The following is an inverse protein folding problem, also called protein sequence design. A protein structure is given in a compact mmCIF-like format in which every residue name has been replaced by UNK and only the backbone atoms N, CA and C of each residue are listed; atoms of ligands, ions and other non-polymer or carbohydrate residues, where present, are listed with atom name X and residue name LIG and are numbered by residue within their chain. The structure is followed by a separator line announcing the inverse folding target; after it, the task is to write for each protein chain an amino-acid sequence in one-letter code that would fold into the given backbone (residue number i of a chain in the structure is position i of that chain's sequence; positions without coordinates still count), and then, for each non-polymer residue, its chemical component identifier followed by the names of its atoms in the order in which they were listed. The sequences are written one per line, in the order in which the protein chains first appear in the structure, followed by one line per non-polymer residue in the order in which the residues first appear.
data_IF_593040718192
#
_entry.id   IF_593040718192
#
_cell.length_a   1.000
_cell.length_b   1.000
_cell.length_c   1.000
_cell.angle_alpha   90.00
_cell.angle_beta   90.00
_cell.angle_gamma   90.00
#
_symmetry.space_group_name_H-M   'P 1'
#
loop_
_entity.id
_entity.type
_entity.pdbx_description
1 polymer ?
#
# COMPACT_ATOMS: atom_id res chain seq x y z
N UNK A 1 -4.27 -22.04 29.63
CA UNK A 1 -5.35 -22.42 29.44
C UNK A 1 -5.55 -23.46 28.58
N UNK A 2 -6.76 -23.71 29.08
CA UNK A 2 -8.02 -24.32 27.71
C UNK A 2 -8.79 -23.88 26.54
N UNK A 3 -8.43 -25.08 25.92
CA UNK A 3 -9.33 -24.64 24.90
C UNK A 3 -10.87 -24.28 24.36
N UNK A 4 -11.99 -23.47 24.66
CA UNK A 4 -13.23 -23.54 25.06
C UNK A 4 -13.42 -22.66 26.74
N UNK A 5 -12.16 -22.73 27.03
CA UNK A 5 -12.49 -22.19 28.62
C UNK A 5 -13.33 -20.71 28.14
N UNK A 6 -13.56 -20.04 28.91
CA UNK A 6 -14.15 -18.64 28.99
C UNK A 6 -13.75 -17.93 30.64
N UNK A 7 -13.38 -16.13 30.41
CA UNK A 7 -12.64 -15.74 31.68
C UNK A 7 -13.11 -14.27 31.61
N UNK A 8 -13.51 -13.28 32.13
CA UNK A 8 -13.33 -12.18 32.30
C UNK A 8 -11.96 -11.29 32.00
N UNK A 9 -11.64 -10.86 30.95
CA UNK A 9 -10.57 -9.77 31.00
C UNK A 9 -10.65 -8.87 30.32
N UNK A 10 -9.51 -7.85 30.66
CA UNK A 10 -9.73 -6.29 30.36
C UNK A 10 -8.41 -6.44 29.19
N UNK A 11 -8.49 -5.75 27.86
CA UNK A 11 -7.70 -5.80 27.27
C UNK A 11 -7.04 -4.18 27.39
N UNK A 12 -5.57 -4.78 27.71
CA UNK A 12 -4.71 -3.59 27.98
C UNK A 12 -3.39 -2.64 26.85
N UNK A 13 -3.28 -3.52 25.34
CA UNK A 13 -2.59 -2.82 24.73
C UNK A 13 -3.28 -3.93 23.43
N UNK A 14 -2.48 -3.28 22.48
CA UNK A 14 -2.83 -3.77 21.00
C UNK A 14 -1.30 -4.62 20.39
N UNK A 15 -1.84 -6.11 19.45
CA UNK A 15 -0.67 -6.04 18.29
C UNK A 15 -0.63 -4.94 17.23
N UNK A 16 0.72 -5.80 16.87
CA UNK A 16 0.87 -5.07 15.25
C UNK A 16 -0.73 -4.94 14.01
N UNK A 17 -1.19 -6.22 14.35
CA UNK A 17 -2.11 -6.98 13.64
C UNK A 17 -3.47 -6.10 14.25
N UNK A 18 -3.50 -5.04 14.90
CA UNK A 18 -4.62 -4.74 15.72
C UNK A 18 -5.38 -5.55 16.30
N UNK A 19 -4.82 -6.70 17.38
CA UNK A 19 -5.11 -7.84 18.00
C UNK A 19 -5.20 -7.02 19.67
N UNK A 20 -6.81 -6.98 20.15
CA UNK A 20 -6.46 -6.82 22.05
C UNK A 20 -5.74 -7.88 22.31
N UNK A 21 -4.44 -7.57 23.45
CA UNK A 21 -3.80 -8.10 24.61
C UNK A 21 -4.39 -8.19 25.40
N UNK A 22 -4.50 -9.28 26.18
CA UNK A 22 -5.02 -9.58 27.74
C UNK A 22 -4.29 -10.16 28.40
N UNK A 23 -3.99 -10.22 29.05
CA UNK A 23 -2.76 -11.12 30.20
C UNK A 23 -4.12 -11.24 31.47
N UNK A 24 -4.14 -13.02 30.91
CA UNK A 24 -4.36 -13.47 32.60
C UNK A 24 -3.25 -14.46 33.29
N UNK A 25 -3.00 -14.32 34.38
CA UNK A 25 -1.84 -15.06 34.86
C UNK A 25 -0.54 -14.91 34.48
N UNK A 26 0.50 -15.99 33.99
CA UNK A 26 1.26 -16.04 32.98
C UNK A 26 1.01 -15.61 31.99
N UNK A 27 -0.40 -15.79 31.33
CA UNK A 27 -0.76 -16.81 29.80
C UNK A 27 -1.09 -14.95 29.20
N UNK A 28 -0.56 -14.79 27.88
CA UNK A 28 -0.81 -13.86 26.90
C UNK A 28 -1.54 -13.97 25.74
N UNK A 29 -3.29 -13.66 26.02
CA UNK A 29 -3.89 -13.72 24.98
C UNK A 29 -4.25 -12.55 23.79
N UNK A 30 -4.10 -13.02 22.42
CA UNK A 30 -4.27 -11.95 21.54
C UNK A 30 -6.28 -12.44 21.11
N UNK A 31 -7.02 -10.98 20.86
CA UNK A 31 -8.62 -11.46 20.65
C UNK A 31 -8.54 -10.61 19.91
N UNK A 32 -9.50 -10.60 18.86
CA UNK A 32 -9.91 -9.89 17.54
C UNK A 32 -11.16 -9.52 17.94
N UNK A 33 -11.06 -8.10 17.46
CA UNK A 33 -12.07 -7.12 17.78
C UNK A 33 -12.76 -6.62 19.09
N UNK A 34 -10.92 -6.80 19.65
CA UNK A 34 -11.46 -6.30 21.50
C UNK A 34 -10.42 -4.72 21.90
N UNK A 35 -10.74 -3.88 21.81
CA UNK A 35 -10.50 -2.65 22.33
C UNK A 35 -9.68 -2.25 23.28
N UNK A 36 -8.53 -1.76 23.62
CA UNK A 36 -8.05 -1.33 24.55
C UNK A 36 -8.91 -0.64 26.17
N UNK A 37 -9.02 -1.27 26.97
CA UNK A 37 -9.84 -0.75 28.05
C UNK A 37 -11.04 -0.96 28.32
N UNK A 38 -11.79 -1.80 26.87
CA UNK A 38 -12.62 -2.91 27.36
C UNK A 38 -12.65 -4.31 27.92
N UNK A 39 -13.65 -4.58 28.70
CA UNK A 39 -14.05 -5.68 29.24
C UNK A 39 -14.95 -6.73 28.98
N UNK A 40 -14.05 -8.43 28.69
CA UNK A 40 -15.01 -8.83 28.44
C UNK A 40 -14.63 -10.38 28.26
N UNK A 41 -16.07 -10.48 28.29
CA UNK A 41 -15.74 -12.89 28.66
C UNK A 41 -15.34 -13.16 27.22
N UNK A 42 -13.79 -13.69 27.23
CA UNK A 42 -13.09 -13.71 26.80
C UNK A 42 -13.20 -15.51 26.30
N UNK A 43 -13.45 -16.13 25.27
CA UNK A 43 -13.34 -17.37 24.61
C UNK A 43 -11.85 -18.25 24.22
N UNK A 44 -11.53 -18.96 24.83
CA UNK A 44 -9.96 -19.33 24.08
C UNK A 44 -10.38 -20.50 22.93
N UNK A 45 -9.67 -19.81 21.61
CA UNK A 45 -10.10 -20.37 20.34
C UNK A 45 -9.08 -21.65 20.27
N UNK A 46 -7.49 -21.03 20.44
CA UNK A 46 -6.28 -21.52 20.21
C UNK A 46 -5.26 -21.88 21.64
N UNK A 47 -4.31 -23.01 21.87
CA UNK A 47 -3.28 -22.04 22.57
C UNK A 47 -2.33 -22.53 21.65
N UNK A 48 -1.41 -21.81 21.84
CA UNK A 48 -0.10 -22.10 21.52
C UNK A 48 1.15 -22.60 22.74
N UNK A 49 2.20 -22.29 22.50
CA UNK A 49 3.57 -22.63 22.91
C UNK A 49 3.76 -21.06 24.08
N UNK A 50 3.60 -20.00 23.39
CA UNK A 50 3.87 -18.91 24.04
C UNK A 50 2.88 -18.16 24.11
N UNK A 51 1.96 -18.32 23.76
CA UNK A 51 0.57 -16.98 23.78
C UNK A 51 -1.03 -18.07 23.16
N UNK A 52 -2.24 -17.41 23.25
CA UNK A 52 -3.38 -18.06 23.06
C UNK A 52 -3.84 -17.08 22.31
N UNK A 53 -4.83 -17.74 21.55
CA UNK A 53 -5.70 -16.48 20.55
C UNK A 53 -6.91 -17.02 21.41
N UNK A 54 -7.90 -15.79 21.84
CA UNK A 54 -9.07 -15.83 22.12
C UNK A 54 -10.14 -15.06 20.92
N UNK A 55 -11.65 -14.98 21.20
CA UNK A 55 -12.76 -14.59 20.73
C UNK A 55 -13.53 -13.58 21.96
N UNK A 56 -14.02 -12.88 21.46
CA UNK A 56 -14.89 -11.80 22.54
C UNK A 56 -15.88 -12.91 22.29
N UNK A 57 -16.60 -13.47 23.26
CA UNK A 57 -17.84 -14.21 23.89
C UNK A 57 -19.02 -13.51 23.92
N UNK A 58 -18.74 -12.65 24.92
CA UNK A 58 -20.04 -11.52 25.35
C UNK A 58 -19.21 -10.13 25.43
N UNK A 59 -19.45 -8.97 25.09
CA UNK A 59 -18.73 -7.67 25.27
C UNK A 59 -19.72 -7.26 27.02
N UNK A 60 -19.08 -6.95 27.94
CA UNK A 60 -19.76 -6.50 29.42
C UNK A 60 -19.43 -5.05 29.56
N UNK A 61 -18.34 -4.61 29.41
CA UNK A 61 -17.89 -3.05 29.07
C UNK A 61 -17.44 -2.70 27.90
N UNK A 62 -18.38 -1.98 26.47
CA UNK A 62 -17.64 -1.34 25.64
C UNK A 62 -16.62 -0.51 25.52
N UNK A 63 -15.85 0.11 24.97
CA UNK A 63 -15.18 1.42 25.00
C UNK A 63 -15.67 2.67 24.59
N UNK A 64 -15.77 3.54 24.90
CA UNK A 64 -16.42 4.94 24.08
C UNK A 64 -15.99 4.83 23.11
N UNK A 65 -14.35 4.12 22.33
CA UNK A 65 -13.98 4.61 21.05
C UNK A 65 -14.21 3.15 20.23
N UNK A 66 -15.59 2.51 20.54
CA UNK A 66 -15.97 1.70 19.57
C UNK A 66 -17.12 1.77 19.06
N UNK A 67 -16.72 1.72 17.06
CA UNK A 67 -17.54 1.81 16.53
C UNK A 67 -18.33 0.62 16.09
N UNK A 68 -19.59 0.62 15.33
CA UNK A 68 -19.61 -0.68 14.97
C UNK A 68 -19.64 -0.24 13.21
N UNK A 69 -18.59 -1.74 13.02
CA UNK A 69 -18.26 -1.82 11.39
C UNK A 69 -19.79 -1.46 10.69
N UNK A 70 -19.44 -0.92 9.44
CA UNK A 70 -20.43 -0.57 8.65
C UNK A 70 -20.50 -1.73 7.49
N UNK A 71 -19.10 -2.08 7.32
CA UNK A 71 -19.07 -3.24 6.49
C UNK A 71 -19.58 -4.92 6.82
N UNK A 72 -20.72 -5.12 5.93
CA UNK A 72 -21.06 -6.53 6.74
C UNK A 72 -20.30 -7.66 6.56
N UNK A 73 -19.25 -8.12 5.77
CA UNK A 73 -18.28 -9.08 5.89
C UNK A 73 -16.84 -8.66 6.44
N UNK A 74 -17.23 -7.27 7.47
CA UNK A 74 -15.88 -7.17 8.11
C UNK A 74 -15.12 -8.03 9.15
N UNK A 75 -16.40 -8.94 9.69
CA UNK A 75 -16.02 -9.80 10.58
C UNK A 75 -14.60 -11.00 10.08
N UNK A 76 -15.38 -11.24 8.32
CA UNK A 76 -14.83 -12.22 7.66
C UNK A 76 -13.73 -11.76 7.09
N UNK A 77 -13.67 -10.78 6.45
CA UNK A 77 -12.43 -9.89 5.03
C UNK A 77 -11.60 -10.15 5.51
N UNK A 78 -10.38 -10.09 4.65
CA UNK A 78 -9.06 -9.68 5.78
C UNK A 78 -8.71 -8.18 5.47
N UNK A 79 -9.64 -7.37 4.78
CA UNK A 79 -8.97 -5.93 4.03
C UNK A 79 -9.26 -5.26 4.69
N UNK A 80 -9.98 -5.43 5.96
CA UNK A 80 -10.26 -4.06 7.00
C UNK A 80 -10.09 -4.77 8.28
N UNK A 81 -9.52 -4.01 9.71
CA UNK A 81 -8.88 -4.63 10.58
C UNK A 81 -9.14 -3.57 11.90
N UNK A 82 -9.52 -2.38 11.62
CA UNK A 82 -9.88 -1.14 12.32
C UNK A 82 -11.05 -0.56 12.56
N UNK A 83 -12.21 -1.05 11.18
CA UNK A 83 -13.20 -0.46 11.36
C UNK A 83 -14.45 -0.23 12.86
N UNK A 84 -13.98 -0.92 13.75
CA UNK A 84 -14.38 -1.42 15.28
C UNK A 84 -13.96 0.00 16.00
N UNK A 85 -12.92 0.88 15.34
CA UNK A 85 -11.99 1.74 16.06
C UNK A 85 -12.61 2.84 15.76
N UNK A 86 -12.92 4.08 16.72
CA UNK A 86 -13.13 5.09 16.33
C UNK A 86 -11.87 6.00 15.75
N UNK A 87 -12.12 7.13 14.82
CA UNK A 87 -10.86 7.46 14.31
C UNK A 87 -9.43 7.95 15.34
N UNK A 88 -10.52 8.56 16.39
CA UNK A 88 -9.36 8.63 17.39
C UNK A 88 -8.40 7.86 18.17
N UNK A 89 -9.13 6.53 17.86
CA UNK A 89 -8.62 5.64 18.55
C UNK A 89 -7.57 4.64 17.60
N UNK A 90 -8.15 5.15 16.14
CA UNK A 90 -6.95 4.50 14.90
C UNK A 90 -6.06 5.69 14.83
N UNK A 91 -5.98 7.10 14.85
CA UNK A 91 -5.02 7.62 15.00
C UNK A 91 -3.74 7.41 16.11
N UNK A 92 -4.48 7.14 17.64
CA UNK A 92 -3.71 6.77 18.60
C UNK A 92 -2.70 5.45 18.52
N UNK A 93 -3.71 4.49 18.01
CA UNK A 93 -3.53 2.64 17.54
C UNK A 93 -1.83 3.32 16.50
N UNK A 94 -2.34 3.92 15.40
CA UNK A 94 -0.88 4.37 14.27
C UNK A 94 0.41 4.91 14.60
N UNK A 95 0.31 6.27 15.69
CA UNK A 95 0.99 6.75 16.19
C UNK A 95 1.91 5.67 16.96
N UNK A 96 1.28 5.33 18.10
CA UNK A 96 1.67 4.10 19.46
C UNK A 96 2.45 3.27 18.72
N UNK A 97 1.79 2.19 17.50
CA UNK A 97 2.94 1.48 16.63
C UNK A 97 3.92 1.82 16.02
N UNK A 98 4.07 3.47 15.59
CA UNK A 98 5.23 3.87 15.30
C UNK A 98 6.34 4.11 16.09
N UNK A 99 5.41 4.95 17.35
CA UNK A 99 6.68 4.54 18.45
C UNK A 99 6.83 3.84 19.08
N UNK A 100 6.45 2.71 19.41
CA UNK A 100 6.88 1.54 19.86
C UNK A 100 7.86 0.31 18.95
N UNK A 101 7.69 0.85 17.46
CA UNK A 101 8.49 0.04 16.78
C UNK A 101 9.92 0.60 16.80
N UNK A 102 9.95 2.04 16.61
CA UNK A 102 11.23 2.66 16.72
C UNK A 102 12.13 2.39 17.56
N UNK A 103 11.71 2.42 19.16
CA UNK A 103 12.07 2.33 19.98
C UNK A 103 12.41 0.52 20.27
N UNK A 104 11.92 -0.29 19.92
CA UNK A 104 12.06 -1.61 20.19
C UNK A 104 12.62 -2.05 18.64
N UNK A 105 12.86 -1.76 17.86
CA UNK A 105 13.67 -2.36 16.47
C UNK A 105 14.68 -1.62 16.50
N UNK A 106 14.49 -0.06 16.28
CA UNK A 106 15.80 1.05 15.41
C UNK A 106 16.61 1.20 16.44
N UNK A 107 16.03 1.24 17.91
CA UNK A 107 16.47 1.58 19.12
C UNK A 107 16.40 3.46 18.84
N UNK A 108 15.67 3.85 18.45
CA UNK A 108 15.71 5.31 17.98
C UNK A 108 14.62 5.71 19.03
N UNK A 109 15.25 6.37 20.05
CA UNK A 109 14.59 7.39 20.93
C UNK A 109 13.93 8.81 20.64
N UNK A 110 13.52 8.65 19.96
CA UNK A 110 13.12 10.13 19.21
C UNK A 110 11.54 10.51 19.39
N UNK A 111 10.68 11.81 19.30
CA UNK A 111 9.50 12.10 19.64
C UNK A 111 8.85 11.64 18.09
N UNK A 112 7.41 11.01 18.24
CA UNK A 112 6.62 10.62 17.18
C UNK A 112 5.75 11.43 17.10
N UNK A 113 5.34 12.39 16.02
CA UNK A 113 4.32 13.08 15.80
C UNK A 113 3.03 12.25 15.73
N UNK A 114 1.78 13.13 16.14
CA UNK A 114 0.79 12.20 15.97
C UNK A 114 0.72 11.41 14.61
N UNK A 115 -0.27 11.26 14.39
CA UNK A 115 -0.91 10.31 12.73
C UNK A 115 -1.46 11.12 11.99
N UNK A 116 -1.22 11.50 10.71
CA UNK A 116 -1.98 12.48 10.22
C UNK A 116 -3.15 11.54 9.69
N UNK A 117 -3.90 11.82 9.91
CA UNK A 117 -4.95 11.18 9.19
C UNK A 117 -5.83 11.53 7.99
N UNK A 118 -6.94 10.80 7.17
CA UNK A 118 -7.53 11.06 6.20
C UNK A 118 -8.40 11.51 6.69
N UNK A 119 -9.88 12.71 6.14
CA UNK A 119 -10.47 12.67 7.13
C UNK A 119 -11.87 11.84 6.39
N UNK A 120 -11.57 11.35 4.67
CA UNK A 120 -12.14 10.76 3.76
C UNK A 120 -12.09 9.64 4.42
N UNK A 121 -12.47 8.59 5.15
CA UNK A 121 -11.75 7.23 5.43
C UNK A 121 -12.52 6.39 4.85
N UNK A 122 -13.23 6.39 4.05
CA UNK A 122 -13.89 4.93 2.91
C UNK A 122 -13.45 6.03 1.50
N UNK A 123 -13.89 5.07 0.30
CA UNK A 123 -14.04 5.12 -1.17
C UNK A 123 -12.61 5.52 -1.75
N UNK A 124 -11.34 5.77 -1.16
CA UNK A 124 -10.19 6.40 -1.14
C UNK A 124 -9.36 5.36 -2.17
N UNK A 125 -9.30 4.09 -2.68
CA UNK A 125 -8.60 3.01 -2.98
C UNK A 125 -8.75 3.47 -4.49
N UNK A 126 -8.31 3.86 -5.14
CA UNK A 126 -8.22 3.97 -6.82
C UNK A 126 -7.38 2.73 -7.48
N UNK A 127 -7.06 2.22 -6.75
CA UNK A 127 -6.54 0.80 -7.27
C UNK A 127 -6.90 -0.53 -6.72
N UNK A 128 -7.75 -1.32 -6.90
CA UNK A 128 -8.06 -2.52 -6.63
C UNK A 128 -7.82 -3.51 -7.04
N UNK A 129 -7.28 -5.08 -6.89
CA UNK A 129 -6.84 -6.27 -7.33
C UNK A 129 -8.41 -7.23 -6.41
N UNK A 130 -9.13 -7.88 -7.40
CA UNK A 130 -10.05 -8.94 -6.85
C UNK A 130 -10.06 -10.13 -7.53
N UNK A 131 -9.94 -11.29 -6.93
CA UNK A 131 -9.58 -12.60 -7.47
C UNK A 131 -11.08 -13.05 -7.93
N UNK A 132 -11.52 -13.68 -8.69
CA UNK A 132 -12.53 -14.11 -9.47
C UNK A 132 -12.40 -15.91 -9.35
N UNK A 133 -13.29 -16.34 -8.67
CA UNK A 133 -13.22 -17.65 -8.27
C UNK A 133 -14.79 -18.51 -8.63
N UNK A 134 -14.98 -19.82 -8.24
CA UNK A 134 -15.80 -20.50 -8.35
C UNK A 134 -16.48 -21.18 -7.22
N UNK A 135 -17.58 -20.89 -6.73
CA UNK A 135 -18.01 -21.18 -5.40
C UNK A 135 -19.57 -22.17 -5.51
N UNK A 136 -19.84 -23.28 -4.98
CA UNK A 136 -21.20 -23.59 -5.26
C UNK A 136 -21.59 -23.44 -6.98
N UNK A 137 -20.72 -23.90 -7.82
CA UNK A 137 -20.85 -23.18 -9.32
C UNK A 137 -21.81 -22.07 -9.76
N UNK A 138 -21.23 -21.17 -8.66
CA UNK A 138 -21.47 -19.63 -9.01
C UNK A 138 -20.44 -18.75 -9.25
N UNK A 139 -19.98 -17.92 -9.65
CA UNK A 139 -18.58 -17.31 -10.06
C UNK A 139 -18.47 -16.66 -8.42
N UNK A 140 -17.71 -16.12 -8.40
CA UNK A 140 -17.80 -15.03 -6.80
C UNK A 140 -16.60 -14.12 -7.15
N UNK A 141 -16.74 -12.87 -6.44
CA UNK A 141 -15.70 -11.79 -6.65
C UNK A 141 -15.31 -11.28 -5.46
N UNK A 142 -14.73 -10.82 -4.46
CA UNK A 142 -13.96 -10.27 -3.60
C UNK A 142 -12.97 -10.39 -2.90
N UNK A 143 -12.64 -10.87 -1.39
CA UNK A 143 -11.43 -10.76 -0.99
C UNK A 143 -11.61 -11.87 -0.57
N UNK A 144 -10.53 -12.49 0.00
CA UNK A 144 -10.06 -13.70 0.61
C UNK A 144 -10.09 -13.72 2.11
N UNK A 145 -10.75 -14.83 3.05
CA UNK A 145 -10.37 -14.56 4.39
C UNK A 145 -8.98 -14.42 4.71
N UNK A 146 -8.71 -14.29 6.24
CA UNK A 146 -7.30 -14.24 6.27
C UNK A 146 -6.50 -15.18 6.47
N UNK A 147 -5.47 -15.21 5.86
CA UNK A 147 -4.66 -16.35 5.73
C UNK A 147 -5.52 -17.43 5.22
N UNK A 148 -6.24 -17.58 3.89
CA UNK A 148 -7.28 -18.41 3.36
C UNK A 148 -6.82 -18.01 2.02
N UNK A 149 -6.99 -18.67 0.64
CA UNK A 149 -7.66 -18.51 -0.60
C UNK A 149 -9.06 -18.74 -1.11
N UNK A 150 -9.62 -18.36 0.13
CA UNK A 150 -11.09 -18.82 0.09
C UNK A 150 -12.07 -17.54 -0.07
N UNK A 151 -12.46 -17.42 -1.18
CA UNK A 151 -13.07 -16.09 -1.59
C UNK A 151 -14.34 -15.48 -0.83
N UNK A 152 -14.52 -14.57 0.37
CA UNK A 152 -15.70 -13.90 0.77
C UNK A 152 -16.30 -13.34 -0.53
N UNK A 153 -17.66 -13.95 -1.33
CA UNK A 153 -18.25 -13.05 -2.29
C UNK A 153 -18.53 -12.03 -1.94
N UNK A 154 -18.50 -10.79 -2.38
CA UNK A 154 -18.78 -9.73 -2.06
C UNK A 154 -18.90 -8.52 -3.21
N UNK A 155 -19.95 -8.21 -3.14
CA UNK A 155 -20.11 -6.85 -4.69
C UNK A 155 -19.88 -5.69 -4.10
N UNK A 156 -19.16 -5.27 -3.01
CA UNK A 156 -19.46 -4.18 -2.63
C UNK A 156 -18.02 -3.82 -1.40
N UNK A 157 -17.37 -3.18 -1.41
CA UNK A 157 -16.12 -2.50 -0.77
C UNK A 157 -16.08 -1.12 -0.67
N UNK A 158 -16.18 -0.82 1.01
CA UNK A 158 -16.28 0.36 1.15
C UNK A 158 -15.23 1.52 1.10
N UNK A 159 -13.94 0.77 1.48
CA UNK A 159 -12.59 1.15 1.09
C UNK A 159 -12.12 1.77 -0.37
N UNK A 160 -12.70 0.86 -1.46
CA UNK A 160 -12.51 0.91 -2.92
C UNK A 160 -13.69 2.17 -3.58
N UNK A 161 -13.16 3.14 -4.34
CA UNK A 161 -13.74 3.54 -5.32
C UNK A 161 -15.01 2.97 -6.05
N UNK A 162 -16.15 3.72 -6.44
CA UNK A 162 -17.07 3.29 -6.40
C UNK A 162 -17.15 2.90 -8.03
N UNK A 163 -16.66 3.60 -8.93
CA UNK A 163 -15.80 2.90 -10.45
C UNK A 163 -15.48 1.25 -9.99
N UNK A 164 -14.50 1.38 -9.20
CA UNK A 164 -13.85 -0.32 -8.96
C UNK A 164 -14.88 -0.93 -8.60
N UNK A 165 -16.35 -0.51 -7.69
CA UNK A 165 -17.02 -1.76 -7.28
C UNK A 165 -17.97 -2.01 -8.27
N UNK A 166 -18.48 -0.39 -9.03
CA UNK A 166 -19.61 -1.24 -10.16
C UNK A 166 -18.71 -2.14 -11.38
N UNK A 167 -17.38 -1.11 -12.01
CA UNK A 167 -16.86 -2.46 -13.17
C UNK A 167 -16.74 -3.74 -12.34
N UNK A 168 -16.22 -4.29 -11.51
CA UNK A 168 -15.81 -5.16 -10.98
C UNK A 168 -17.15 -6.13 -11.12
N UNK A 169 -18.24 -5.48 -10.12
CA UNK A 169 -19.90 -6.23 -10.39
C UNK A 169 -20.66 -6.70 -11.90
N UNK A 170 -20.25 -5.73 -12.71
CA UNK A 170 -20.35 -5.83 -13.79
C UNK A 170 -20.19 -6.42 -14.65
N UNK A 171 -18.44 -6.49 -14.62
CA UNK A 171 -17.59 -7.79 -15.37
C UNK A 171 -18.06 -8.81 -14.13
N UNK A 172 -18.35 -9.55 -13.46
CA UNK A 172 -18.84 -10.87 -13.04
C UNK A 172 -19.89 -11.29 -13.46
N UNK A 173 -20.95 -10.26 -13.86
CA UNK A 173 -22.26 -10.05 -14.65
C UNK A 173 -22.21 -10.91 -15.96
N UNK A 174 -21.15 -9.99 -16.41
CA UNK A 174 -20.62 -10.90 -18.18
C UNK A 174 -19.76 -11.93 -17.96
N UNK A 175 -19.00 -12.03 -16.95
CA UNK A 175 -18.48 -13.71 -17.36
C UNK A 175 -19.61 -14.83 -16.91
N UNK A 176 -20.61 -14.42 -16.23
CA UNK A 176 -21.41 -15.37 -15.82
C UNK A 176 -22.46 -15.14 -17.45
N UNK A 177 -22.67 -14.39 -18.12
CA UNK A 177 -23.80 -14.16 -19.10
C UNK A 177 -22.74 -15.13 -20.45
N UNK A 178 -21.27 -14.64 -20.63
CA UNK A 178 -20.72 -15.59 -21.69
C UNK A 178 -20.15 -16.45 -21.14
N UNK A 179 -20.45 -17.36 -20.01
CA UNK A 179 -20.28 -18.60 -19.77
C UNK A 179 -18.27 -18.64 -19.48
N UNK A 180 -17.60 -17.44 -19.19
CA UNK A 180 -16.17 -17.48 -18.89
C UNK A 180 -15.78 -17.85 -17.95
N UNK A 181 -14.91 -18.98 -17.56
CA UNK A 181 -14.57 -19.90 -16.36
C UNK A 181 -13.50 -18.91 -15.78
N UNK A 182 -14.19 -19.14 -14.23
CA UNK A 182 -12.80 -18.51 -13.34
C UNK A 182 -11.72 -19.15 -13.45
N UNK A 183 -10.16 -19.18 -13.19
CA UNK A 183 -9.14 -20.22 -13.11
C UNK A 183 -9.38 -20.40 -11.81
N UNK A 184 -9.29 -21.78 -12.17
CA UNK A 184 -8.98 -22.82 -10.37
C UNK A 184 -8.08 -23.09 -10.29
N UNK A 185 -7.17 -22.57 -8.75
CA UNK A 185 -5.94 -23.03 -8.67
C UNK A 185 -5.52 -24.75 -8.34
N UNK A 186 -6.51 -25.20 -8.08
CA UNK A 186 -5.99 -26.53 -7.91
C UNK A 186 -6.80 -27.57 -9.41
N UNK A 187 -7.43 -27.29 -10.09
CA UNK A 187 -7.58 -28.19 -11.65
C UNK A 187 -6.40 -27.12 -12.12
N UNK A 188 -5.58 -25.98 -11.98
CA UNK A 188 -4.98 -25.55 -13.45
C UNK A 188 -5.52 -25.45 -14.40
N UNK A 189 -7.07 -24.88 -14.81
CA UNK A 189 -8.25 -24.87 -15.78
C UNK A 189 -8.65 -23.55 -15.50
N UNK A 190 -9.30 -23.00 -16.54
CA UNK A 190 -10.53 -22.26 -16.71
C UNK A 190 -9.41 -20.72 -17.49
N UNK A 191 -10.14 -19.61 -17.19
CA UNK A 191 -9.54 -18.10 -17.76
C UNK A 191 -9.18 -16.90 -17.37
N UNK A 192 -9.96 -16.59 -16.05
CA UNK A 192 -9.97 -14.94 -15.58
C UNK A 192 -9.49 -15.83 -13.98
N UNK A 193 -8.33 -14.98 -13.52
CA UNK A 193 -7.83 -15.24 -12.01
C UNK A 193 -8.16 -13.59 -11.52
N UNK A 194 -7.82 -12.64 -11.81
CA UNK A 194 -8.47 -11.73 -11.29
C UNK A 194 -8.87 -10.47 -12.21
N UNK A 195 -9.85 -9.51 -11.05
CA UNK A 195 -10.21 -8.32 -12.36
C UNK A 195 -9.28 -7.32 -11.60
N UNK A 196 -8.66 -6.17 -12.14
CA UNK A 196 -7.95 -5.46 -11.65
C UNK A 196 -8.61 -3.82 -12.33
N UNK A 197 -9.06 -2.85 -11.58
CA UNK A 197 -9.14 -1.85 -12.22
C UNK A 197 -8.45 -0.46 -11.24
N UNK A 198 -7.59 0.29 -11.71
CA UNK A 198 -7.34 1.89 -11.58
C UNK A 198 -8.03 2.83 -11.95
N UNK A 199 -8.21 4.03 -11.73
CA UNK A 199 -9.01 4.99 -11.73
C UNK A 199 -8.37 6.21 -11.65
N UNK A 200 -7.95 7.43 -12.21
CA UNK A 200 -7.43 9.01 -11.95
C UNK A 200 -8.52 9.77 -11.49
N UNK A 201 -8.53 9.43 -10.07
CA UNK A 201 -9.58 10.54 -9.27
C UNK A 201 -9.80 12.11 -9.67
N UNK A 202 -8.64 12.51 -10.52
CA UNK A 202 -8.77 13.91 -10.74
C UNK A 202 -9.19 14.13 -12.32
N UNK A 203 -8.58 13.22 -13.45
CA UNK A 203 -9.21 13.01 -14.42
C UNK A 203 -10.23 12.60 -15.18
N UNK A 204 -10.94 11.11 -13.89
CA UNK A 204 -12.00 10.42 -14.09
C UNK A 204 -11.47 9.69 -14.93
N UNK A 205 -10.53 9.47 -15.42
CA UNK A 205 -10.28 7.78 -16.37
C UNK A 205 -9.67 6.66 -15.49
N UNK A 206 -10.47 5.84 -16.35
CA UNK A 206 -10.69 4.33 -15.90
C UNK A 206 -9.59 3.11 -16.46
N UNK A 207 -8.93 2.33 -15.68
CA UNK A 207 -8.10 1.62 -16.29
C UNK A 207 -9.14 0.21 -16.00
N UNK A 208 -9.68 -0.97 -16.92
CA UNK A 208 -9.23 -1.86 -16.39
C UNK A 208 -9.01 -3.16 -17.09
N UNK A 209 -8.02 -4.13 -16.44
CA UNK A 209 -7.14 -4.42 -16.46
C UNK A 209 -7.64 -6.60 -16.04
N UNK A 210 -8.15 -7.54 -17.21
CA UNK A 210 -8.41 -8.94 -17.03
C UNK A 210 -7.12 -9.60 -17.13
N UNK A 211 -6.95 -10.35 -15.96
CA UNK A 211 -6.12 -11.36 -15.70
C UNK A 211 -6.24 -12.49 -16.34
N UNK A 212 -5.44 -12.78 -16.56
CA UNK A 212 -5.54 -13.84 -17.79
C UNK A 212 -5.00 -15.31 -17.28
N UNK A 213 -4.97 -16.82 -16.65
CA UNK A 213 -4.48 -17.73 -17.57
C UNK A 213 -4.45 -18.20 -18.26
N UNK A 214 -5.18 -17.85 -19.24
CA UNK A 214 -5.06 -18.39 -21.09
C UNK A 214 -4.80 -17.09 -21.88
N UNK A 215 -3.87 -17.30 -22.82
CA UNK A 215 -4.18 -16.57 -23.92
C UNK A 215 -4.95 -15.87 -24.46
N UNK A 216 -6.21 -16.81 -25.08
CA UNK A 216 -7.08 -16.66 -25.72
C UNK A 216 -8.18 -17.45 -24.98
N UNK A 217 -9.10 -16.07 -24.73
CA UNK A 217 -10.30 -16.21 -23.68
C UNK A 217 -11.79 -16.26 -24.16
N UNK A 218 -12.44 -17.22 -23.95
CA UNK A 218 -14.00 -17.17 -25.35
C UNK A 218 -15.05 -15.60 -25.21
N UNK A 219 -15.06 -15.13 -25.77
CA UNK A 219 -15.87 -13.70 -26.17
C UNK A 219 -15.57 -13.17 -25.39
N UNK A 220 -14.01 -12.36 -25.24
CA UNK A 220 -13.18 -11.57 -24.64
C UNK A 220 -13.66 -10.21 -25.16
N UNK A 221 -13.67 -10.47 -26.96
CA UNK A 221 -13.99 -9.19 -27.57
C UNK A 221 -15.60 -8.16 -27.15
N UNK A 222 -16.40 -9.89 -26.79
CA UNK A 222 -17.86 -8.99 -26.89
C UNK A 222 -18.14 -8.26 -24.98
N UNK A 223 -17.19 -9.26 -23.91
CA UNK A 223 -17.05 -8.76 -23.15
C UNK A 223 -16.71 -7.16 -22.76
N UNK A 224 -15.16 -7.15 -23.83
CA UNK A 224 -15.07 -5.91 -23.98
C UNK A 224 -15.58 -4.68 -24.60
N UNK A 225 -16.38 -5.03 -25.24
CA UNK A 225 -17.27 -4.12 -26.05
C UNK A 225 -18.67 -4.04 -25.12
N UNK A 226 -19.33 -4.78 -23.95
CA UNK A 226 -20.26 -4.15 -23.37
C UNK A 226 -19.41 -3.65 -22.22
N UNK A 227 -18.34 -3.93 -21.30
CA UNK A 227 -17.92 -2.73 -20.61
C UNK A 227 -17.55 -1.52 -21.37
N UNK A 228 -17.09 -1.53 -22.10
CA UNK A 228 -17.04 -0.10 -23.00
C UNK A 228 -18.35 0.78 -22.99
N UNK A 229 -18.88 0.44 -23.47
CA UNK A 229 -20.66 0.86 -23.65
C UNK A 229 -20.98 1.10 -22.31
N UNK A 230 -20.82 0.67 -21.51
CA UNK A 230 -21.61 0.39 -20.11
C UNK A 230 -20.95 1.63 -19.28
N UNK A 231 -19.40 1.81 -19.07
CA UNK A 231 -18.40 2.44 -18.43
C UNK A 231 -17.38 4.17 -19.42
N UNK A 232 -18.20 4.65 -19.75
CA UNK A 232 -17.23 5.50 -20.51
C UNK A 232 -16.32 6.32 -20.17
N UNK A 233 -16.26 6.04 -18.71
CA UNK A 233 -14.83 6.44 -17.70
C UNK A 233 -13.81 5.43 -18.38
N UNK A 234 -14.35 4.62 -18.82
CA UNK A 234 -12.87 3.31 -18.92
C UNK A 234 -12.19 3.85 -20.75
N UNK A 235 -11.17 4.39 -20.37
CA UNK A 235 -10.20 5.06 -21.51
C UNK A 235 -9.58 3.70 -21.90
N UNK A 236 -9.31 2.75 -21.19
CA UNK A 236 -8.42 1.75 -21.56
C UNK A 236 -8.87 0.01 -20.80
N UNK A 237 -8.32 -0.84 -21.85
CA UNK A 237 -8.93 -1.95 -21.45
C UNK A 237 -8.08 -2.83 -21.66
N UNK A 238 -7.19 -3.75 -20.81
CA UNK A 238 -5.68 -4.80 -21.09
C UNK A 238 -6.36 -6.08 -20.49
N UNK A 239 -6.03 -7.03 -21.40
CA UNK A 239 -5.46 -8.17 -20.72
C UNK A 239 -4.31 -8.58 -20.51
N UNK A 240 -4.10 -8.37 -19.28
CA UNK A 240 -2.31 -9.72 -18.65
C UNK A 240 -2.72 -10.58 -18.40
N UNK A 241 -1.62 -11.33 -19.35
CA UNK A 241 -1.51 -12.89 -19.62
C UNK A 241 -0.63 -13.06 -18.21
N UNK A 242 -1.17 -14.57 -17.49
CA UNK A 242 -0.26 -14.48 -16.22
C UNK A 242 -0.64 -16.23 -15.96
N UNK A 243 0.48 -17.06 -16.65
CA UNK A 243 0.34 -18.38 -17.03
C UNK A 243 0.88 -18.88 -14.84
N UNK A 244 1.43 -18.13 -14.56
CA UNK A 244 2.23 -18.17 -13.29
C UNK A 244 0.88 -19.08 -12.09
N UNK A 245 1.50 -19.91 -11.66
CA UNK A 245 0.91 -20.81 -9.97
C UNK A 245 1.45 -20.02 -8.89
N UNK A 246 2.18 -18.93 -8.89
CA UNK A 246 2.56 -18.06 -7.27
C UNK A 246 1.59 -17.27 -6.77
N UNK A 247 1.90 -16.58 -6.13
CA UNK A 247 1.22 -15.17 -5.75
C UNK A 247 1.13 -13.94 -6.28
N UNK A 248 1.63 -14.43 -7.66
CA UNK A 248 2.46 -13.05 -8.25
C UNK A 248 1.26 -13.06 -9.28
N UNK A 249 0.55 -11.57 -9.19
CA UNK A 249 -0.80 -11.23 -9.33
C UNK A 249 -0.90 -10.79 -10.99
N UNK A 250 0.08 -9.69 -11.43
CA UNK A 250 0.71 -9.47 -12.78
C UNK A 250 1.44 -10.27 -13.49
N UNK A 251 1.07 -10.66 -14.93
CA UNK A 251 2.29 -11.71 -15.30
C UNK A 251 2.82 -10.56 -16.53
N UNK A 252 3.70 -11.33 -17.48
CA UNK A 252 5.09 -10.49 -17.74
C UNK A 252 4.28 -9.61 -19.19
N UNK A 253 3.57 -10.33 -19.77
CA UNK A 253 2.91 -10.10 -21.37
C UNK A 253 1.12 -8.85 -21.03
N UNK A 254 1.67 -8.11 -21.99
CA UNK A 254 0.37 -6.69 -21.96
C UNK A 254 0.26 -6.75 -23.07
N UNK A 255 -1.29 -7.25 -23.35
CA UNK A 255 -1.82 -7.05 -24.56
C UNK A 255 -3.19 -5.95 -24.33
N UNK A 256 -3.15 -4.56 -25.06
CA UNK A 256 -4.52 -4.03 -25.08
C UNK A 256 -5.38 -3.98 -25.79
N UNK A 257 -6.31 -4.29 -25.41
CA UNK A 257 -7.93 -4.76 -25.72
C UNK A 257 -8.29 -3.55 -25.95
N UNK A 258 -8.27 -2.51 -25.86
CA UNK A 258 -9.12 -0.82 -26.20
C UNK A 258 -7.96 0.05 -25.38
N UNK A 259 -7.86 1.13 -26.18
CA UNK A 259 -7.16 2.43 -25.19
C UNK A 259 -5.78 2.73 -25.85
N UNK A 260 -5.21 3.22 -25.16
CA UNK A 260 -3.70 3.63 -24.92
C UNK A 260 -2.97 2.59 -24.07
N UNK A 261 -3.17 1.76 -23.18
CA UNK A 261 -2.38 0.80 -22.46
C UNK A 261 -2.43 1.17 -20.90
N UNK A 262 -2.64 2.93 -20.62
CA UNK A 262 -2.56 3.72 -20.29
C UNK A 262 -3.90 4.83 -19.35
N UNK A 263 -3.75 4.86 -17.86
CA UNK A 263 -4.40 6.27 -17.90
C UNK A 263 -3.85 7.40 -17.65
N UNK A 264 -4.52 8.64 -16.67
CA UNK A 264 -3.29 9.72 -16.62
C UNK A 264 -4.69 10.28 -15.28
N UNK A 265 -3.37 10.67 -14.04
CA UNK A 265 -3.92 10.99 -13.10
C UNK A 265 -3.49 12.36 -12.73
N UNK A 266 -4.03 12.96 -11.97
CA UNK A 266 -2.73 14.77 -11.33
C UNK A 266 -2.10 14.42 -10.26
N UNK A 267 -1.29 14.65 -9.62
CA UNK A 267 -0.54 14.72 -8.19
C UNK A 267 0.03 16.15 -7.73
N UNK A 268 -0.18 16.64 -6.81
CA UNK A 268 0.57 17.84 -6.57
C UNK A 268 1.14 18.96 -7.48
N UNK A 269 0.02 19.20 -8.40
CA UNK A 269 -0.26 20.02 -9.73
C UNK A 269 0.76 19.85 -11.06
N UNK A 270 1.35 18.28 -11.12
CA UNK A 270 1.47 17.73 -11.84
C UNK A 270 0.43 16.50 -12.66
N UNK A 271 0.92 16.31 -13.72
CA UNK A 271 0.13 14.81 -14.74
C UNK A 271 0.87 14.06 -14.74
N UNK A 272 0.44 12.74 -14.34
CA UNK A 272 1.53 11.64 -14.47
C UNK A 272 0.41 10.69 -15.43
N UNK A 273 1.13 10.18 -16.52
CA UNK A 273 0.90 8.76 -17.20
C UNK A 273 1.18 7.52 -16.49
N UNK A 274 0.09 6.46 -15.89
CA UNK A 274 0.26 5.63 -15.47
C UNK A 274 0.05 4.56 -16.09
N UNK A 275 0.51 3.49 -16.42
CA UNK A 275 0.38 2.32 -16.65
C UNK A 275 0.78 1.04 -16.05
N UNK A 276 0.18 0.19 -16.33
CA UNK A 276 -0.59 -1.29 -15.51
C UNK A 276 0.31 -1.66 -14.80
N UNK A 277 1.55 -1.72 -15.12
CA UNK A 277 2.71 -2.44 -14.14
C UNK A 277 3.40 -1.53 -12.91
N UNK A 278 3.03 0.09 -13.72
CA UNK A 278 3.93 0.93 -12.67
C UNK A 278 3.36 1.18 -11.62
N UNK A 279 4.08 1.43 -10.45
CA UNK A 279 3.71 1.69 -8.94
C UNK A 279 2.84 2.91 -8.50
N UNK A 280 1.98 3.12 -8.35
CA UNK A 280 0.81 4.79 -7.95
C UNK A 280 0.20 3.85 -7.23
N UNK A 281 0.54 5.31 -6.08
CA UNK A 281 -0.23 5.28 -4.35
C UNK A 281 -1.74 5.33 -4.55
N UNK A 282 -1.96 4.87 -3.62
CA UNK A 282 -3.54 4.04 -3.65
C UNK A 282 -4.66 4.76 -3.25
N UNK A 283 -3.76 5.29 -2.42
CA UNK A 283 -4.96 6.60 -1.92
C UNK A 283 -4.66 8.02 -2.28
N UNK A 284 -5.12 8.89 -3.49
CA UNK A 284 -4.49 10.21 -3.81
C UNK A 284 -4.99 11.24 -2.76
N UNK A 285 -5.69 11.80 -1.89
CA UNK A 285 -5.88 12.62 -0.97
C UNK A 285 -4.33 12.54 0.04
N UNK A 286 -4.47 11.03 0.38
CA UNK A 286 -3.15 10.83 1.79
C UNK A 286 -1.52 10.76 0.75
N UNK A 287 -1.76 10.32 -0.18
CA UNK A 287 -0.29 10.51 -0.32
C UNK A 287 0.23 12.09 -0.96
N UNK A 288 -0.69 13.00 -1.49
CA UNK A 288 -0.33 14.49 -1.05
C UNK A 288 0.32 14.71 0.14
N UNK A 289 -0.67 14.67 1.38
CA UNK A 289 -0.52 14.44 2.31
C UNK A 289 1.24 14.16 2.82
N UNK A 290 1.23 12.93 2.32
CA UNK A 290 2.64 12.63 3.02
C UNK A 290 3.74 13.02 1.80
N UNK A 291 3.51 13.34 0.80
CA UNK A 291 4.40 13.92 0.04
C UNK A 291 4.84 15.54 -0.10
N UNK A 292 3.84 16.01 0.79
CA UNK A 292 3.64 17.64 1.25
C UNK A 292 4.86 17.56 2.29
N UNK A 293 4.33 16.68 3.23
CA UNK A 293 5.51 16.41 4.13
C UNK A 293 6.51 16.32 4.18
N UNK A 294 7.01 15.57 3.52
CA UNK A 294 8.48 14.91 2.74
C UNK A 294 9.18 15.95 2.15
N UNK A 295 8.60 16.77 1.07
CA UNK A 295 8.86 18.28 0.84
C UNK A 295 9.23 19.38 1.62
N UNK A 296 8.83 19.49 2.70
CA UNK A 296 8.80 20.39 3.61
C UNK A 296 9.75 19.72 4.61
N UNK A 297 9.71 18.81 5.08
CA UNK A 297 10.93 18.02 6.01
C UNK A 297 12.07 18.45 5.05
N UNK A 298 12.57 17.77 3.73
CA UNK A 298 13.51 18.38 2.79
C UNK A 298 14.29 19.46 2.67
N UNK A 299 13.40 20.39 3.33
CA UNK A 299 13.59 22.20 2.98
C UNK A 299 14.90 22.69 2.23
N UNK A 300 14.09 22.31 0.88
CA UNK A 300 14.52 22.29 -0.04
C UNK A 300 14.77 23.59 -0.53
N UNK A 301 16.10 23.91 -1.04
CA UNK A 301 16.25 25.25 -1.88
C UNK A 301 17.16 24.91 -3.41
N UNK A 302 16.61 26.27 -4.33
CA UNK A 302 17.50 25.83 -5.68
C UNK A 302 18.59 25.53 -5.94
N UNK A 303 19.39 25.55 -4.92
CA UNK A 303 20.70 25.34 -5.47
C UNK A 303 21.15 23.71 -5.45
N UNK A 304 20.07 22.87 -4.44
CA UNK A 304 19.99 21.34 -3.96
C UNK A 304 20.01 20.26 -5.43
N UNK A 305 21.09 19.40 -5.52
CA UNK A 305 21.14 18.86 -6.01
C UNK A 305 20.14 16.90 -5.34
N UNK A 306 18.70 16.56 -6.20
CA UNK A 306 18.44 15.66 -5.07
C UNK A 306 18.66 14.17 -5.75
N UNK A 307 18.74 13.44 -5.27
CA UNK A 307 18.79 11.85 -5.62
C UNK A 307 17.70 10.97 -5.00
N UNK A 308 16.39 11.03 -6.02
CA UNK A 308 14.79 10.35 -5.87
C UNK A 308 15.76 9.00 -6.41
N UNK A 309 15.46 8.21 -5.09
CA UNK A 309 16.15 6.77 -4.89
C UNK A 309 14.51 5.71 -4.92
N UNK A 310 14.62 4.53 -6.23
CA UNK A 310 12.91 3.73 -5.90
C UNK A 310 12.25 4.90 -6.50
N UNK A 311 12.52 5.91 -7.19
CA UNK A 311 11.63 6.92 -7.86
C UNK A 311 10.35 6.39 -8.61
N UNK A 312 10.17 5.11 -8.93
CA UNK A 312 8.98 4.76 -9.71
C UNK A 312 8.29 5.04 -10.94
N UNK A 313 7.39 6.10 -11.10
CA UNK A 313 7.17 6.66 -12.36
C UNK A 313 7.57 8.59 -12.27
N UNK A 314 8.74 8.65 -10.97
CA UNK A 314 9.25 10.05 -10.87
C UNK A 314 8.30 10.79 -10.07
N UNK A 315 6.79 10.30 -9.59
CA UNK A 315 5.74 10.99 -8.56
C UNK A 315 6.51 12.42 -7.45
N UNK A 316 7.64 11.50 -6.80
CA UNK A 316 8.26 12.76 -5.24
C UNK A 316 9.47 13.47 -6.43
N UNK A 317 10.20 13.08 -7.46
CA UNK A 317 11.21 13.42 -8.12
C UNK A 317 10.34 14.71 -9.01
N UNK A 318 9.65 14.89 -9.36
CA UNK A 318 8.58 15.43 -10.27
C UNK A 318 8.00 16.71 -9.64
N UNK A 319 7.36 16.44 -8.44
CA UNK A 319 6.97 17.13 -7.48
C UNK A 319 7.81 18.36 -7.11
N UNK A 320 9.21 17.44 -6.64
CA UNK A 320 10.09 18.74 -6.04
C UNK A 320 11.01 19.11 -7.35
N UNK A 321 11.01 19.40 -8.37
CA UNK A 321 12.21 19.39 -9.10
C UNK A 321 11.79 20.92 -9.79
N UNK A 322 10.63 21.50 -8.93
CA UNK A 322 10.50 23.09 -9.37
C UNK A 322 11.68 23.76 -8.14
N UNK A 323 11.85 23.10 -7.46
CA UNK A 323 12.45 23.74 -6.32
C UNK A 323 13.66 23.49 -5.94
N UNK A 324 14.45 22.64 -6.42
CA UNK A 324 15.68 22.39 -6.56
C UNK A 324 16.71 22.47 -8.42
N UNK A 325 17.83 22.54 -7.50
CA UNK A 325 18.63 22.85 -8.91
C UNK A 325 18.19 21.20 -10.35
N UNK A 326 18.47 20.50 -10.07
CA UNK A 326 18.33 19.21 -10.38
C UNK A 326 17.85 17.65 -9.65
N UNK A 327 17.20 16.94 -10.14
CA UNK A 327 16.92 15.72 -9.81
C UNK A 327 17.32 14.56 -10.55
N UNK A 328 18.02 13.44 -10.02
CA UNK A 328 18.20 12.49 -10.50
C UNK A 328 17.08 11.15 -9.67
N UNK A 329 16.36 10.51 -10.82
CA UNK A 329 15.47 9.32 -10.53
C UNK A 329 15.84 7.90 -10.76
N UNK A 330 16.06 7.54 -9.93
CA UNK A 330 16.58 5.62 -10.35
C UNK A 330 15.60 4.85 -9.89
N UNK A 331 15.29 3.68 -10.44
CA UNK A 331 14.53 2.97 -10.36
C UNK A 331 14.41 1.31 -11.68
N UNK A 332 14.61 0.34 -10.57
CA UNK A 332 14.83 -0.94 -11.47
C UNK A 332 14.18 -1.39 -12.66
N UNK A 333 12.54 -0.91 -12.49
CA UNK A 333 11.95 -1.14 -13.54
C UNK A 333 11.47 0.02 -14.59
N UNK A 334 12.03 -0.59 -15.77
CA UNK A 334 11.86 0.06 -17.32
C UNK A 334 10.97 0.89 -17.27
N UNK A 335 9.83 -0.19 -17.35
CA UNK A 335 8.50 0.52 -17.57
C UNK A 335 7.84 1.78 -17.24
N UNK A 336 8.43 1.93 -15.53
CA UNK A 336 8.20 2.89 -14.44
C UNK A 336 9.20 3.95 -14.65
N UNK A 337 10.53 3.86 -15.45
CA UNK A 337 11.25 4.92 -15.71
C UNK A 337 10.36 5.46 -17.64
N UNK A 338 10.17 4.65 -18.18
CA UNK A 338 9.44 5.16 -19.61
C UNK A 338 8.54 5.98 -19.27
N UNK A 339 7.69 5.55 -18.16
CA UNK A 339 6.83 6.35 -17.53
C UNK A 339 7.25 8.20 -17.25
N UNK A 340 8.22 7.47 -16.45
CA UNK A 340 8.95 9.07 -15.18
C UNK A 340 9.10 10.25 -16.94
N UNK A 341 9.86 9.38 -17.74
CA UNK A 341 10.42 10.52 -19.01
C UNK A 341 9.08 11.01 -19.66
N UNK A 342 7.91 10.43 -19.63
CA UNK A 342 7.01 10.98 -20.73
C UNK A 342 6.51 11.75 -19.35
N UNK A 343 6.35 11.51 -18.02
CA UNK A 343 5.61 12.37 -16.71
C UNK A 343 6.65 13.71 -17.16
N UNK A 344 8.09 13.45 -16.90
CA UNK A 344 8.66 14.77 -17.04
C UNK A 344 8.39 16.01 -18.15
N UNK A 345 8.42 15.39 -19.07
CA UNK A 345 8.18 16.15 -21.10
C UNK A 345 6.70 16.48 -20.50
N UNK A 346 5.40 15.70 -20.10
CA UNK A 346 3.97 16.07 -19.69
C UNK A 346 4.12 17.58 -18.77
N UNK A 347 4.92 17.30 -17.60
CA UNK A 347 4.72 18.68 -16.73
C UNK A 347 5.90 19.52 -17.41
N UNK A 348 6.51 19.88 -18.63
CA UNK A 348 7.67 20.86 -19.06
C UNK A 348 9.11 20.99 -18.13
N UNK A 349 8.82 19.47 -17.26
CA UNK A 349 10.09 19.89 -16.01
C UNK A 349 11.32 18.96 -17.27
N UNK A 350 12.63 19.88 -17.16
CA UNK A 350 13.44 19.78 -17.70
C UNK A 350 14.83 19.66 -17.24
N UNK A 351 14.70 20.32 -15.56
CA UNK A 351 16.02 19.44 -15.05
C UNK A 351 15.69 18.07 -13.51
N UNK A 352 15.21 16.88 -14.50
CA UNK A 352 14.89 15.96 -13.68
C UNK A 352 15.47 14.90 -14.88
N UNK A 353 16.06 13.66 -14.36
CA UNK A 353 16.71 12.70 -15.09
C UNK A 353 16.25 11.11 -14.76
N UNK A 354 15.70 10.50 -15.32
CA UNK A 354 15.63 9.24 -14.70
C UNK A 354 16.16 8.39 -15.63
N UNK A 355 16.70 7.39 -14.35
CA UNK A 355 18.15 5.85 -14.81
C UNK A 355 17.21 4.68 -14.77
N UNK A 356 17.63 3.80 -15.58
CA UNK A 356 16.35 2.52 -15.02
C UNK A 356 18.19 2.40 -14.53
N UNK A 357 18.22 0.91 -13.25
CA UNK A 357 19.11 1.05 -12.28
C UNK A 357 19.16 0.63 -11.04
N UNK A 358 19.89 0.14 -10.65
CA UNK A 358 20.16 0.21 -8.99
C UNK A 358 20.54 1.13 -8.51
N UNK A 359 20.08 1.71 -7.65
CA UNK A 359 19.91 3.37 -7.24
C UNK A 359 21.39 3.69 -6.55
N UNK A 360 21.96 2.54 -5.73
CA UNK A 360 23.22 2.91 -5.63
C UNK A 360 24.52 2.67 -6.11
N UNK A 361 24.30 1.97 -6.87
CA UNK A 361 25.53 1.54 -7.88
C UNK A 361 25.10 2.60 -8.58
N UNK A 362 24.12 3.40 -9.62
CA UNK A 362 24.30 4.72 -10.59
C UNK A 362 24.91 5.40 -9.89
N UNK A 363 24.12 5.87 -8.59
CA UNK A 363 24.12 6.93 -7.34
C UNK A 363 25.69 7.62 -7.39
N UNK A 364 26.40 6.15 -7.09
CA UNK A 364 28.00 6.37 -6.72
C UNK A 364 29.16 6.56 -7.92
N UNK A 365 28.03 6.36 -8.86
CA UNK A 365 28.89 6.54 -10.54
C UNK A 365 28.45 7.88 -10.52
N UNK A 366 28.07 8.46 -10.73
CA UNK A 366 27.30 10.19 -10.90
C UNK A 366 28.89 10.59 -9.87
N UNK A 367 28.66 10.10 -7.73
CA UNK A 367 29.44 10.88 -7.10
C UNK A 367 30.96 10.46 -7.76
N UNK A 368 31.21 9.51 -8.12
CA UNK A 368 33.09 9.80 -9.28
C UNK A 368 32.68 10.53 -10.29
N UNK A 369 32.04 10.81 -11.31
CA UNK A 369 31.84 11.90 -12.66
C UNK A 369 32.11 13.54 -11.28
N UNK A 370 31.49 13.58 -9.77
CA UNK A 370 31.18 14.33 -9.51
C UNK A 370 30.72 15.33 -8.93
N UNK A 371 29.52 14.47 -9.04
CA UNK A 371 28.07 14.77 -8.82
C UNK A 371 27.96 15.00 -7.22
N UNK A 372 27.55 15.80 -6.17
CA UNK A 372 27.13 15.65 -5.02
C UNK A 372 26.02 15.49 -4.70
N UNK A 373 25.58 14.88 -3.61
CA UNK A 373 23.83 14.94 -3.84
C UNK A 373 23.64 15.44 -2.13
N UNK A 374 23.34 16.83 -2.61
CA UNK A 374 23.00 17.24 -1.18
C UNK A 374 21.63 16.48 -0.27
N UNK A 375 20.81 16.13 -0.79
CA UNK A 375 19.67 15.53 -0.46
C UNK A 375 19.16 14.04 -1.04
N UNK A 376 18.78 12.81 -0.40
CA UNK A 376 18.49 11.46 -0.72
C UNK A 376 17.18 11.72 -0.29
N UNK A 377 15.99 10.89 -1.29
CA UNK A 377 14.66 10.78 -0.73
C UNK A 377 14.71 9.64 -1.15
N UNK A 378 14.51 8.69 -0.19
CA UNK A 378 14.32 7.07 -0.45
C UNK A 378 12.80 7.11 -0.44
N UNK A 379 11.84 5.85 -0.75
CA UNK A 379 10.48 5.18 -1.06
C UNK A 379 10.89 3.80 -1.35
N UNK A 380 11.70 3.20 -0.33
CA UNK A 380 11.50 1.58 -0.94
C UNK A 380 10.73 0.87 -0.46
N UNK A 381 10.62 -0.46 -1.26
CA UNK A 381 9.31 -1.40 -0.52
C UNK A 381 8.95 -1.99 0.55
N UNK A 382 8.16 -2.50 0.45
CA UNK A 382 7.66 -3.28 1.70
C UNK A 382 9.02 -3.93 2.72
N UNK A 383 10.17 -4.35 1.56
CA UNK A 383 11.28 -4.73 2.41
C UNK A 383 12.19 -4.26 3.30
N UNK A 384 12.23 -2.59 2.98
CA UNK A 384 13.11 -1.65 3.28
C UNK A 384 14.19 -1.38 2.63
N UNK A 385 15.14 -1.28 2.62
CA UNK A 385 16.66 -0.30 1.51
C UNK A 385 17.07 -2.10 1.78
N UNK A 386 17.99 -2.36 0.43
CA UNK A 386 19.40 -3.37 1.10
C UNK A 386 20.63 -2.89 1.87
N UNK A 387 21.11 -4.04 2.81
CA UNK A 387 22.01 -3.29 3.45
C UNK A 387 23.29 -2.79 2.44
N UNK A 388 23.47 -3.25 1.26
CA UNK A 388 24.40 -2.74 0.46
C UNK A 388 24.21 -1.00 -0.08
N UNK A 389 22.75 -1.18 -0.18
CA UNK A 389 22.40 0.01 -0.40
C UNK A 389 22.10 1.59 0.45
N UNK A 390 22.40 1.03 1.62
CA UNK A 390 22.79 1.15 3.20
C UNK A 390 23.96 2.01 2.97
N UNK A 391 24.81 0.83 2.81
CA UNK A 391 26.05 1.05 2.90
C UNK A 391 26.86 2.53 1.48
N UNK A 392 25.93 2.34 0.63
CA UNK A 392 26.32 2.86 -0.60
C UNK A 392 25.71 4.50 -0.61
N UNK A 393 24.51 4.93 0.58
CA UNK A 393 24.07 5.82 0.41
C UNK A 393 24.56 6.70 1.84
N UNK A 394 25.79 6.04 3.13
CA UNK A 394 26.39 6.51 3.98
C UNK A 394 27.75 7.29 3.22
N UNK A 395 28.33 6.04 2.11
CA UNK A 395 29.18 6.56 1.33
C UNK A 395 28.97 7.94 0.44
N UNK A 396 27.57 7.97 -0.21
CA UNK A 396 27.10 9.15 -0.79
C UNK A 396 27.17 10.25 0.04
N UNK A 397 27.23 10.39 1.42
CA UNK A 397 26.93 11.36 2.47
C UNK A 397 26.11 12.41 2.09
N UNK A 398 25.35 11.98 1.93
CA UNK A 398 23.78 13.28 1.76
C UNK A 398 24.31 14.23 2.60
N UNK A 399 23.63 15.39 2.67
CA UNK A 399 23.11 16.64 3.92
C UNK A 399 22.26 16.28 4.58
N UNK A 400 21.23 15.92 3.91
CA UNK A 400 19.80 15.25 4.10
C UNK A 400 18.85 13.97 3.69
N UNK A 401 18.54 13.59 3.91
CA UNK A 401 17.74 12.11 4.16
C UNK A 401 16.41 12.13 4.53
N UNK A 402 15.60 12.37 3.60
CA UNK A 402 13.99 12.27 3.82
C UNK A 402 13.91 10.42 3.44
N UNK A 403 13.61 9.59 4.26
CA UNK A 403 12.94 8.12 4.51
C UNK A 403 11.74 7.90 4.19
N UNK A 404 10.78 7.74 3.24
CA UNK A 404 9.59 7.88 3.14
C UNK A 404 9.30 6.07 3.42
N UNK A 405 8.53 5.24 3.92
CA UNK A 405 8.58 3.63 4.26
C UNK A 405 6.88 3.72 4.26
N UNK A 406 6.62 2.56 3.79
CA UNK A 406 4.94 1.63 4.22
C UNK A 406 4.99 0.57 5.14
N UNK A 407 6.21 0.27 5.59
CA UNK A 407 6.46 -0.58 6.86
C UNK A 407 7.46 0.02 7.53
N UNK A 408 7.23 0.28 8.97
CA UNK A 408 7.72 1.03 9.90
C UNK A 408 8.69 -0.03 10.33
N UNK A 409 8.79 -1.09 10.28
CA UNK A 409 9.56 -2.17 10.87
C UNK A 409 10.88 -2.12 10.27
N UNK A 410 11.00 -2.24 8.87
CA UNK A 410 11.92 -2.53 8.14
C UNK A 410 12.47 -1.18 8.16
N UNK A 411 11.68 -0.02 8.31
CA UNK A 411 12.23 1.75 8.36
C UNK A 411 13.29 1.59 10.16
N UNK A 412 12.63 1.26 11.13
CA UNK A 412 13.06 1.10 12.12
C UNK A 412 14.91 0.41 12.03
N UNK A 413 14.61 -0.61 11.48
CA UNK A 413 15.69 -1.35 10.83
C UNK A 413 16.62 -1.17 10.51
N UNK A 414 16.33 -0.04 9.38
CA UNK A 414 17.26 0.33 8.37
C UNK A 414 18.08 1.40 9.57
N UNK A 415 16.86 2.40 9.87
CA UNK A 415 17.63 3.59 10.65
C UNK A 415 18.26 3.07 11.97
N UNK A 416 18.39 1.85 12.39
CA UNK A 416 19.42 1.42 13.69
C UNK A 416 20.83 1.69 12.83
N UNK A 417 21.27 1.09 11.60
CA UNK A 417 22.40 1.40 11.19
C UNK A 417 22.53 3.15 11.38
N UNK A 418 21.43 3.60 10.44
CA UNK A 418 21.98 4.96 9.83
C UNK A 418 21.85 5.97 10.96
N UNK A 419 21.55 5.92 12.02
CA UNK A 419 21.74 6.68 13.23
C UNK A 419 22.94 6.87 14.03
N UNK A 420 23.72 5.92 13.38
CA UNK A 420 25.36 6.14 13.51
C UNK A 420 26.27 7.12 12.64
N UNK A 421 25.81 7.53 11.20
CA UNK A 421 25.97 8.85 10.65
C UNK A 421 25.68 9.83 10.35
N UNK A 422 23.94 9.55 10.91
CA UNK A 422 22.57 10.81 10.79
C UNK A 422 22.06 10.56 12.16
N UNK A 423 21.26 11.85 12.27
CA UNK A 423 20.70 12.35 13.36
C UNK A 423 19.27 12.27 13.31
N UNK A 424 18.39 11.93 13.43
CA UNK A 424 16.56 11.81 13.39
C UNK A 424 16.24 12.88 14.05
N UNK A 425 15.83 13.73 12.93
CA UNK A 425 15.39 15.46 13.05
C UNK A 425 13.19 15.39 13.50
N UNK A 426 12.91 14.62 12.57
CA UNK A 426 11.62 14.27 12.72
C UNK A 426 11.25 12.98 12.03
N UNK A 427 9.80 12.03 12.75
CA UNK A 427 9.33 10.94 12.38
C UNK A 427 7.37 11.89 12.54
N UNK A 428 7.27 11.31 11.02
CA UNK A 428 5.53 11.42 10.67
C UNK A 428 4.93 10.73 10.23
N UNK A 429 4.03 10.03 11.13
CA UNK A 429 3.32 8.63 10.36
C UNK A 429 1.97 9.74 9.53
N UNK A 430 1.40 8.84 8.77
CA UNK A 430 0.54 9.26 7.87
C UNK A 430 -0.20 8.40 7.40
N UNK A 431 -1.80 8.12 7.71
CA UNK A 431 -2.67 7.24 7.34
C UNK A 431 -2.70 7.13 5.71
N UNK A 432 -2.13 6.29 5.05
CA UNK A 432 -2.61 6.42 3.86
C UNK A 432 -3.71 4.83 3.50
N UNK A 433 -3.98 4.64 4.70
CA UNK A 433 -4.94 3.27 4.41
C UNK A 433 -5.73 3.30 5.95
N UNK A 434 -6.86 4.10 5.82
CA UNK A 434 -7.64 3.83 6.53
C UNK A 434 -8.49 2.74 7.07
N UNK A 435 -8.79 2.56 8.16
CA UNK A 435 -9.68 0.84 8.44
C UNK A 435 -9.04 -0.05 8.29
N UNK A 436 -7.51 -0.06 8.44
CA UNK A 436 -6.30 -1.12 8.13
C UNK A 436 -5.23 -0.58 9.25
N UNK A 437 -4.38 -1.79 9.53
CA UNK A 437 -3.52 -1.24 10.67
C UNK A 437 -2.47 -0.90 9.65
N UNK A 438 -2.11 -0.97 8.52
CA UNK A 438 -1.30 0.07 8.03
C UNK A 438 -0.95 1.75 8.34
N UNK A 439 0.67 1.91 8.14
CA UNK A 439 0.87 3.29 8.37
C UNK A 439 2.29 3.39 7.58
N UNK A 440 1.99 4.56 7.11
CA UNK A 440 3.16 5.25 6.08
C UNK A 440 4.11 6.15 7.44
N UNK A 441 5.50 6.16 6.90
CA UNK A 441 6.15 6.88 7.83
C UNK A 441 6.97 8.00 7.07
N UNK A 442 7.02 9.29 7.20
CA UNK A 442 8.26 10.22 6.44
C UNK A 442 9.16 10.32 7.77
N UNK A 443 10.27 9.82 7.33
CA UNK A 443 11.75 10.18 8.60
C UNK A 443 12.63 11.15 8.21
N UNK A 444 12.94 12.16 8.43
CA UNK A 444 13.72 13.46 8.29
C UNK A 444 14.93 13.14 9.27
N UNK A 445 16.43 13.02 8.64
CA UNK A 445 17.76 13.07 9.10
C UNK A 445 18.86 13.75 8.60
N UNK A 446 19.29 14.53 9.19
CA UNK A 446 20.90 15.09 8.74
C UNK A 446 21.80 14.31 8.91
N UNK A 447 22.81 14.50 8.48
CA UNK A 447 24.19 13.95 8.69
C UNK A 447 24.76 14.62 9.92
N UNK A 448 25.47 13.80 10.75
CA UNK A 448 26.40 14.33 11.68
C UNK A 448 27.56 14.91 11.35
N UNK A 449 28.04 16.06 11.75
CA UNK A 449 29.26 16.42 12.13
C UNK A 449 30.50 15.50 12.37
N UNK A 450 31.08 15.09 11.58
CA UNK A 450 32.55 14.25 11.80
C UNK A 450 33.53 15.34 11.89
#
# INVERSE_FOLDING_TARGET
MKKKERFIGVCSDYTHEGLGVVKKDHDVIFVKNLLVGEEAEIEIIKVLKNYCVGRVYKMIKPSDEREEPICPVYKLCGGCSLMHMSYQAQQAFKTKRVKDTMERIGHVFFPVNDCLMDEEIYHYRNKVQVPVGLKDNKIVTGFYKPHTNDIIDNDFCFIQNEFSNEVTKYVKTLLEKYHIKPYDKVLKHGHIKHILTRYGVHTNEGMLALITYTKKVPHLHDLVNDVHNKFPSITTIIQNFNPRHDNVILGDEVNVLFGPGYIHDTLLGNDYTISLKSFYQINPRQVEVLYTKAIELANLNKDDIVLDAYCGIGTIGLTLAKDVKKVYGIEVVEQAIEDAKENAKRNNIKNAEFICGDAGEVALEYKKQGIHFDVVIVDPPRKGCSELFLKQLIELSPERLVYISCNVATQARDLQLLTQYYEVKEIQPVDMFPQTTHVETVCLMFRKDK
#
